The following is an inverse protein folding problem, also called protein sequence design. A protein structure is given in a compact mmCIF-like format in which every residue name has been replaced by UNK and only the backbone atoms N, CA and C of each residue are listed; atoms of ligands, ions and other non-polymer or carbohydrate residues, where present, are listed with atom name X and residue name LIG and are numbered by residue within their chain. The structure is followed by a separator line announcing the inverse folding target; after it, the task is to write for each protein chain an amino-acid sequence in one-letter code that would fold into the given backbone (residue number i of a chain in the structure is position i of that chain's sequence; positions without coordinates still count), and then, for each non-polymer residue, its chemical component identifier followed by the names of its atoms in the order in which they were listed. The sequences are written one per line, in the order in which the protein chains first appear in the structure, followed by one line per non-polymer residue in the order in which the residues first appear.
data_IF_360470421207
#
_entry.id   IF_360470421207
#
_cell.length_a   1.000
_cell.length_b   1.000
_cell.length_c   1.000
_cell.angle_alpha   90.00
_cell.angle_beta   90.00
_cell.angle_gamma   90.00
#
_symmetry.space_group_name_H-M   'P 1'
#
loop_
_entity.id
_entity.type
_entity.pdbx_description
1 polymer ?
#
# COMPACT_ATOMS: atom_id res chain seq x y z
N UNK A 1 -47.36 -14.49 -12.10
CA UNK A 1 -46.66 -13.92 -12.14
C UNK A 1 -45.96 -13.31 -10.75
N UNK A 2 -44.87 -13.96 -10.44
CA UNK A 2 -44.25 -13.19 -9.20
C UNK A 2 -42.84 -12.11 -9.81
N UNK A 3 -43.30 -10.73 -9.74
CA UNK A 3 -42.43 -10.11 -9.94
C UNK A 3 -40.87 -10.09 -8.77
N UNK A 4 -40.18 -9.99 -9.55
CA UNK A 4 -38.38 -10.39 -8.83
C UNK A 4 -38.03 -9.05 -8.51
N UNK A 5 -37.79 -8.79 -7.24
CA UNK A 5 -37.34 -7.48 -6.90
C UNK A 5 -35.76 -7.88 -7.23
N UNK A 6 -35.14 -7.18 -8.00
CA UNK A 6 -33.39 -6.79 -7.90
C UNK A 6 -33.48 -5.58 -7.10
N UNK A 7 -32.46 -6.48 -6.18
CA UNK A 7 -32.20 -5.56 -4.89
C UNK A 7 -30.71 -5.09 -5.29
N UNK A 8 -30.72 -3.84 -5.93
CA UNK A 8 -30.24 -3.00 -6.28
C UNK A 8 -28.88 -2.76 -4.58
N UNK A 9 -27.28 -3.50 -4.83
CA UNK A 9 -26.71 -2.83 -4.25
C UNK A 9 -25.96 -1.66 -4.33
N UNK A 10 -26.51 -0.84 -3.56
CA UNK A 10 -26.20 0.51 -3.47
C UNK A 10 -24.57 0.65 -2.61
N UNK A 11 -23.73 0.43 -3.37
CA UNK A 11 -22.21 0.87 -3.32
C UNK A 11 -21.97 2.17 -2.66
N UNK A 12 -22.62 2.32 -1.22
CA UNK A 12 -21.38 3.13 -0.50
C UNK A 12 -20.09 3.18 -0.23
N UNK A 13 -19.46 3.71 -1.30
CA UNK A 13 -18.35 4.26 -1.62
C UNK A 13 -18.39 5.85 -0.27
N UNK A 14 -17.40 5.56 0.71
CA UNK A 14 -17.61 6.96 1.36
C UNK A 14 -17.00 7.96 0.07
N UNK A 15 -17.15 8.78 0.30
CA UNK A 15 -16.50 10.58 -0.40
C UNK A 15 -15.33 9.97 -0.40
N UNK A 16 -14.54 10.12 -2.00
CA UNK A 16 -13.47 9.94 -1.40
C UNK A 16 -12.67 11.99 -1.69
N UNK A 17 -12.81 12.22 -0.79
CA UNK A 17 -12.26 13.35 -0.26
C UNK A 17 -10.72 13.42 -0.59
N UNK A 18 -9.83 14.03 -1.02
CA UNK A 18 -8.41 13.89 -0.67
C UNK A 18 -8.40 13.70 1.00
N UNK A 19 -7.81 12.79 1.36
CA UNK A 19 -7.58 13.10 2.60
C UNK A 19 -5.90 12.86 3.37
N UNK A 20 -5.80 14.37 3.05
CA UNK A 20 -4.09 14.86 3.49
C UNK A 20 -4.28 14.46 5.16
N UNK A 21 -2.87 14.49 5.60
CA UNK A 21 -2.46 14.82 6.65
C UNK A 21 -2.38 16.16 7.23
N UNK A 22 -3.12 16.62 8.17
CA UNK A 22 -2.82 17.52 8.81
C UNK A 22 -1.52 17.80 9.23
N UNK A 23 -0.82 19.27 9.40
CA UNK A 23 0.30 19.68 9.74
C UNK A 23 0.69 19.26 10.93
N UNK A 24 -0.26 19.48 12.21
CA UNK A 24 0.30 18.37 13.50
C UNK A 24 0.70 17.24 12.88
N UNK A 25 0.08 15.87 12.43
CA UNK A 25 0.58 15.16 12.04
C UNK A 25 2.48 15.42 11.36
N UNK A 26 1.82 15.93 9.62
CA UNK A 26 3.27 16.13 9.02
C UNK A 26 4.52 16.54 9.96
N UNK A 27 4.58 17.55 11.07
CA UNK A 27 5.44 17.84 11.73
C UNK A 27 6.27 16.34 12.61
N UNK A 28 5.71 15.37 12.97
CA UNK A 28 6.27 14.20 13.78
C UNK A 28 7.04 13.97 12.69
N UNK A 29 6.89 13.65 10.86
CA UNK A 29 7.49 12.95 10.27
C UNK A 29 8.40 12.71 10.55
N UNK A 30 9.61 13.98 10.83
CA UNK A 30 10.82 13.41 10.28
C UNK A 30 11.55 12.73 12.08
N UNK A 31 10.50 12.49 13.23
CA UNK A 31 10.96 11.71 14.30
C UNK A 31 10.40 10.53 13.67
N UNK A 32 9.34 10.17 13.38
CA UNK A 32 8.92 9.05 13.17
C UNK A 32 9.69 8.29 12.10
N UNK A 33 10.24 9.30 10.67
CA UNK A 33 11.46 8.83 9.94
C UNK A 33 12.82 7.74 10.51
N UNK A 34 13.06 8.62 11.16
CA UNK A 34 14.13 8.53 12.11
C UNK A 34 13.93 7.39 13.12
N UNK A 35 12.88 6.80 13.65
CA UNK A 35 12.49 6.14 14.64
C UNK A 35 12.77 4.62 13.75
N UNK A 36 11.80 5.16 12.90
CA UNK A 36 11.22 3.60 12.02
C UNK A 36 12.66 3.01 11.39
N UNK A 37 13.48 4.31 10.72
CA UNK A 37 14.68 3.71 10.71
C UNK A 37 16.24 3.05 11.28
N UNK A 38 16.03 3.30 12.25
CA UNK A 38 16.65 2.72 13.82
C UNK A 38 16.33 1.52 13.88
N UNK A 39 14.63 0.86 13.74
CA UNK A 39 14.10 -0.44 14.22
C UNK A 39 13.98 -1.07 12.73
N UNK A 40 14.74 -0.68 11.69
CA UNK A 40 14.83 -1.54 10.09
C UNK A 40 13.33 -1.56 9.89
N UNK A 41 12.51 -0.31 9.39
CA UNK A 41 11.32 -0.68 9.34
C UNK A 41 10.96 0.62 8.28
N UNK A 42 12.19 1.20 7.77
CA UNK A 42 11.73 2.71 6.99
C UNK A 42 10.38 2.62 6.11
N UNK A 43 10.11 1.56 5.63
CA UNK A 43 8.83 1.23 4.63
C UNK A 43 7.60 1.70 4.88
N UNK A 44 7.35 1.30 6.75
CA UNK A 44 6.44 1.48 7.32
C UNK A 44 5.86 2.89 7.93
N UNK A 45 6.58 3.74 7.33
CA UNK A 45 6.28 4.86 7.75
C UNK A 45 5.26 5.76 7.36
N UNK A 46 4.54 4.93 6.29
CA UNK A 46 2.84 5.76 5.69
C UNK A 46 2.32 5.36 6.94
N UNK A 47 2.17 3.97 7.61
CA UNK A 47 1.18 3.37 8.06
C UNK A 47 1.04 3.85 9.44
N UNK A 48 2.65 4.18 10.03
CA UNK A 48 2.61 4.84 11.43
C UNK A 48 2.43 6.28 11.51
N UNK A 49 2.51 7.29 10.18
CA UNK A 49 1.50 8.49 10.18
C UNK A 49 0.19 8.89 10.56
N UNK A 50 -0.29 6.98 9.29
CA UNK A 50 -1.62 6.86 9.57
C UNK A 50 -2.56 6.45 10.77
N UNK A 51 -1.50 5.69 11.50
CA UNK A 51 -1.75 5.76 12.91
C UNK A 51 -2.16 6.95 13.84
N UNK A 52 -0.72 7.67 13.70
CA UNK A 52 -0.91 9.12 14.64
C UNK A 52 -2.21 9.51 14.34
N UNK A 53 -2.59 9.90 13.00
CA UNK A 53 -3.87 10.71 12.72
C UNK A 53 -5.02 9.83 13.31
N UNK A 54 -5.19 8.92 13.17
CA UNK A 54 -6.52 8.09 14.31
C UNK A 54 -6.43 8.31 15.75
N UNK A 55 -5.60 7.96 15.62
CA UNK A 55 -4.94 8.24 17.81
C UNK A 55 -5.20 9.58 18.46
N UNK A 56 -4.74 10.60 17.55
CA UNK A 56 -4.56 11.86 17.95
C UNK A 56 -4.53 12.72 17.15
N UNK A 57 -4.90 12.57 16.11
CA UNK A 57 -4.47 14.10 14.82
C UNK A 57 -3.32 14.77 14.77
N UNK A 58 -2.24 13.64 15.48
CA UNK A 58 -1.01 14.45 16.28
C UNK A 58 -0.85 15.43 17.29
N UNK A 59 -1.92 15.49 17.84
CA UNK A 59 -1.92 16.26 18.50
C UNK A 59 -1.54 15.72 20.41
N UNK A 60 -1.09 16.64 21.19
CA UNK A 60 -0.78 16.26 22.41
C UNK A 60 0.58 15.36 22.78
N UNK A 61 1.26 15.23 23.78
CA UNK A 61 2.30 14.90 24.43
C UNK A 61 2.43 12.95 24.29
N UNK A 62 1.18 12.04 24.01
CA UNK A 62 1.25 11.14 23.18
C UNK A 62 0.28 10.74 21.75
N UNK A 63 1.14 11.35 20.90
CA UNK A 63 0.33 11.19 19.73
C UNK A 63 0.43 9.88 19.39
N UNK A 64 0.93 8.76 19.58
CA UNK A 64 0.29 7.36 19.63
C UNK A 64 -0.16 7.04 20.27
N UNK A 65 -0.61 7.59 21.08
CA UNK A 65 -1.66 6.97 22.76
C UNK A 65 -0.67 5.51 23.54
N UNK A 66 0.24 5.45 23.10
CA UNK A 66 1.54 4.53 23.34
C UNK A 66 1.46 4.18 24.55
N UNK A 67 1.12 5.07 25.69
CA UNK A 67 1.09 4.87 27.04
C UNK A 67 0.92 3.46 28.03
N UNK A 68 -0.73 3.17 27.49
CA UNK A 68 -0.56 1.60 27.64
C UNK A 68 0.21 0.71 27.30
N UNK A 69 0.45 0.49 26.03
CA UNK A 69 1.71 -0.26 25.57
C UNK A 69 2.77 -0.55 26.00
N UNK A 70 3.01 0.51 27.09
CA UNK A 70 4.14 0.46 27.69
C UNK A 70 3.69 0.31 29.52
N UNK A 71 2.81 -0.01 29.55
CA UNK A 71 2.42 -0.67 30.46
C UNK A 71 1.99 0.58 31.66
N UNK A 72 1.38 1.57 31.06
CA UNK A 72 0.98 2.78 32.31
C UNK A 72 0.03 3.67 31.50
N UNK A 73 -1.14 4.10 32.71
CA UNK A 73 -2.12 4.69 32.34
C UNK A 73 -2.51 5.03 31.36
N UNK A 74 -3.39 5.20 30.60
CA UNK A 74 -3.74 6.34 29.63
C UNK A 74 -2.73 7.91 29.44
N UNK A 75 -2.43 7.96 28.43
CA UNK A 75 -1.82 9.65 28.47
C UNK A 75 -1.27 9.96 29.83
N UNK A 76 -0.35 8.92 30.00
CA UNK A 76 0.51 9.35 30.91
C UNK A 76 2.07 9.70 30.43
N UNK A 77 2.24 9.22 29.07
CA UNK A 77 3.20 9.89 28.16
C UNK A 77 3.21 11.36 27.96
N UNK A 78 3.89 12.14 28.45
CA UNK A 78 4.08 13.52 27.73
C UNK A 78 4.98 13.95 26.64
N UNK A 79 5.95 13.16 26.31
CA UNK A 79 6.84 13.77 25.02
C UNK A 79 6.42 12.82 23.97
N UNK A 80 6.58 13.60 22.63
CA UNK A 80 5.86 12.97 21.54
C UNK A 80 6.97 12.14 21.06
N UNK A 81 8.00 12.09 21.25
CA UNK A 81 9.31 11.47 20.90
C UNK A 81 9.26 9.98 21.76
N UNK A 82 9.31 10.34 22.67
CA UNK A 82 9.18 9.28 23.66
C UNK A 82 7.67 8.52 23.06
N UNK A 83 6.78 9.25 22.80
CA UNK A 83 5.14 8.40 22.48
C UNK A 83 5.80 7.61 21.27
N UNK A 84 6.48 8.09 20.12
CA UNK A 84 6.47 7.56 18.92
C UNK A 84 7.19 6.55 18.77
N UNK A 85 8.53 6.57 19.89
CA UNK A 85 9.18 5.81 20.24
C UNK A 85 8.61 4.58 20.60
N UNK A 86 7.63 4.78 21.87
CA UNK A 86 7.08 3.42 22.40
C UNK A 86 5.82 2.39 21.48
N UNK A 87 4.86 3.57 20.27
CA UNK A 87 4.32 3.43 19.54
C UNK A 87 5.15 2.60 18.18
N UNK A 88 6.08 3.16 17.75
CA UNK A 88 7.04 2.40 16.69
C UNK A 88 7.36 0.57 17.06
N UNK A 89 7.96 0.71 18.63
CA UNK A 89 8.22 -0.56 19.27
C UNK A 89 6.94 -1.53 19.37
N UNK A 90 6.01 -0.79 19.44
CA UNK A 90 4.55 -1.78 19.48
C UNK A 90 3.99 -2.15 18.14
N UNK A 91 3.92 -1.58 17.06
CA UNK A 91 3.81 -1.41 15.79
C UNK A 91 4.90 -2.27 15.16
N UNK A 92 6.27 -2.34 15.37
CA UNK A 92 7.38 -3.19 15.14
C UNK A 92 6.82 -4.73 15.82
N UNK A 93 6.38 -5.16 16.97
CA UNK A 93 5.96 -6.08 17.54
C UNK A 93 5.17 -6.95 16.76
N UNK A 94 4.10 -5.95 16.62
CA UNK A 94 2.91 -6.74 15.79
C UNK A 94 3.10 -7.77 14.62
N UNK A 95 4.12 -6.25 13.80
CA UNK A 95 4.94 -6.39 12.47
C UNK A 95 5.63 -7.94 12.04
N UNK A 96 6.87 -8.08 13.66
CA UNK A 96 7.49 -9.32 13.44
C UNK A 96 6.82 -10.39 13.75
N UNK A 97 5.61 -10.51 14.48
CA UNK A 97 4.72 -11.35 14.78
C UNK A 97 3.79 -11.90 13.79
N UNK A 98 3.46 -10.95 12.89
CA UNK A 98 2.84 -11.11 11.58
C UNK A 98 3.93 -12.05 10.49
N UNK A 99 5.17 -11.27 10.45
CA UNK A 99 5.71 -12.21 9.34
C UNK A 99 6.22 -13.84 10.24
N UNK A 100 6.49 -13.71 11.53
CA UNK A 100 6.51 -14.96 11.79
C UNK A 100 5.39 -15.94 11.41
N UNK A 101 4.15 -15.79 11.44
CA UNK A 101 3.08 -16.49 10.96
C UNK A 101 2.59 -16.51 9.96
N UNK A 102 3.59 -15.82 8.80
CA UNK A 102 3.71 -16.13 7.48
C UNK A 102 2.51 -14.99 6.91
N UNK A 103 1.97 -13.84 7.90
CA UNK A 103 0.72 -12.97 7.38
C UNK A 103 1.42 -11.40 6.87
N UNK A 104 1.07 -11.72 5.73
CA UNK A 104 1.37 -10.29 4.96
C UNK A 104 0.88 -9.34 4.88
N UNK A 105 -0.75 -9.42 5.40
CA UNK A 105 -1.60 -8.17 5.53
C UNK A 105 -1.44 -7.31 6.37
N UNK A 106 -0.91 -6.03 5.51
CA UNK A 106 -1.00 -5.19 7.11
C UNK A 106 -2.19 -4.13 7.11
N UNK A 107 -3.12 -4.64 7.07
CA UNK A 107 -4.33 -4.39 7.80
C UNK A 107 -4.53 -5.44 9.21
N UNK A 108 -4.05 -7.29 8.69
CA UNK A 108 -3.96 -7.76 9.69
C UNK A 108 -3.05 -7.07 10.80
N UNK A 109 -1.74 -6.35 10.52
CA UNK A 109 -1.12 -6.28 11.31
C UNK A 109 -2.12 -4.92 12.12
N UNK A 110 -2.20 -3.64 11.31
CA UNK A 110 -2.96 -2.90 12.16
C UNK A 110 -4.35 -2.87 12.83
N UNK A 111 -4.61 -4.33 12.84
CA UNK A 111 -5.63 -4.95 13.58
C UNK A 111 -5.14 -5.00 15.19
N UNK A 112 -4.14 -5.55 15.04
CA UNK A 112 -3.20 -6.47 15.91
C UNK A 112 -2.72 -5.02 16.56
N UNK A 113 -2.35 -4.16 16.32
CA UNK A 113 -1.71 -2.66 17.14
C UNK A 113 -3.02 -2.54 18.11
N UNK A 114 -3.93 -2.14 17.61
CA UNK A 114 -5.41 -2.43 18.27
C UNK A 114 -5.68 -2.99 19.54
N UNK A 115 -5.68 -4.33 18.78
CA UNK A 115 -6.48 -5.51 19.60
C UNK A 115 -4.86 -6.55 20.95
N UNK A 116 -3.99 -5.84 20.44
CA UNK A 116 -2.37 -6.52 21.20
C UNK A 116 -2.43 -7.74 19.73
N UNK A 117 -0.93 -8.23 20.24
CA UNK A 117 -0.70 -9.26 19.18
C UNK A 117 -1.40 -10.55 19.31
N UNK A 118 -2.13 -10.87 20.48
CA UNK A 118 -2.79 -12.20 20.84
C UNK A 118 -4.08 -12.46 19.61
N UNK A 119 -4.50 -10.64 18.93
CA UNK A 119 -5.09 -11.33 17.26
C UNK A 119 -4.79 -12.20 16.30
N UNK A 120 -2.90 -11.98 16.32
CA UNK A 120 -2.36 -12.09 14.96
C UNK A 120 -2.26 -14.14 14.99
N UNK A 121 -2.01 -14.13 16.39
CA UNK A 121 -1.94 -15.49 16.88
C UNK A 121 -3.36 -16.71 16.71
N UNK A 122 -4.11 -15.69 16.88
CA UNK A 122 -6.00 -16.31 17.16
C UNK A 122 -6.19 -16.27 15.22
N UNK A 123 -5.71 -15.26 14.92
CA UNK A 123 -5.84 -15.22 13.31
C UNK A 123 -5.10 -16.40 12.45
N UNK A 124 -4.03 -16.36 12.66
CA UNK A 124 -2.65 -17.73 12.49
C UNK A 124 -4.08 -18.84 12.50
N UNK A 125 -4.35 -19.05 13.71
CA UNK A 125 -5.30 -20.40 13.71
C UNK A 125 -6.65 -20.69 13.47
N UNK A 126 -6.90 -19.65 12.76
CA UNK A 126 -8.32 -19.54 11.50
C UNK A 126 -8.01 -20.15 10.49
N UNK A 127 -6.58 -20.16 10.07
CA UNK A 127 -6.15 -20.57 8.69
C UNK A 127 -6.59 -19.88 7.41
N UNK A 128 -7.09 -18.59 7.84
CA UNK A 128 -7.67 -17.20 6.51
C UNK A 128 -7.05 -16.32 6.59
N UNK A 129 -7.23 -15.53 5.80
CA UNK A 129 -6.36 -14.10 5.46
C UNK A 129 -7.39 -13.27 5.96
N UNK A 130 -6.98 -11.99 6.44
CA UNK A 130 -7.56 -10.98 7.14
C UNK A 130 -8.85 -10.43 7.07
N UNK A 131 -10.21 -10.26 7.44
CA UNK A 131 -10.90 -9.42 6.71
C UNK A 131 -11.73 -8.97 7.62
N UNK A 132 -12.55 -7.64 7.42
CA UNK A 132 -13.21 -7.23 8.98
C UNK A 132 -14.06 -7.82 9.56
N UNK A 133 -14.68 -8.92 8.61
CA UNK A 133 -15.46 -10.34 9.58
C UNK A 133 -14.67 -10.90 10.57
N UNK A 134 -13.14 -11.35 10.24
CA UNK A 134 -12.36 -11.85 11.45
C UNK A 134 -12.41 -10.67 12.45
N UNK A 135 -12.11 -9.80 12.12
CA UNK A 135 -11.33 -8.51 13.15
C UNK A 135 -12.85 -8.40 13.83
N UNK A 136 -14.08 -8.54 13.54
CA UNK A 136 -15.41 -8.76 14.48
C UNK A 136 -15.38 -9.63 15.13
N UNK A 137 -15.46 -10.65 14.14
CA UNK A 137 -15.26 -11.96 15.15
C UNK A 137 -14.28 -12.25 16.54
N UNK A 138 -13.50 -11.96 16.48
CA UNK A 138 -12.29 -11.69 17.50
C UNK A 138 -12.75 -10.78 18.46
N UNK A 139 -13.42 -9.35 18.52
CA UNK A 139 -13.82 -8.59 19.31
C UNK A 139 -15.11 -9.12 20.02
N UNK A 140 -16.00 -9.67 19.13
CA UNK A 140 -17.13 -10.48 19.81
C UNK A 140 -16.43 -11.44 20.75
N UNK A 141 -15.81 -12.55 20.88
CA UNK A 141 -15.65 -13.56 21.13
C UNK A 141 -14.91 -12.73 22.50
N UNK A 142 -13.98 -11.94 22.47
CA UNK A 142 -13.04 -10.99 23.98
C UNK A 142 -13.81 -10.50 24.56
N UNK A 143 -15.05 -9.47 23.82
CA UNK A 143 -16.10 -9.10 24.63
C UNK A 143 -17.96 -9.70 25.15
N UNK A 144 -17.07 -10.98 24.98
CA UNK A 144 -18.72 -11.75 25.02
C UNK A 144 -20.21 -11.87 24.30
N UNK A 145 -19.85 -10.44 23.47
CA UNK A 145 -20.89 -10.19 22.22
C UNK A 145 -21.40 -9.15 22.78
N UNK A 146 -20.99 -8.37 23.98
CA UNK A 146 -21.10 -7.25 24.19
C UNK A 146 -21.06 -6.42 23.28
N UNK A 147 -22.10 -4.82 23.04
CA UNK A 147 -21.67 -3.90 21.97
C UNK A 147 -21.72 -2.82 22.63
N UNK A 148 -21.33 -1.75 21.70
CA UNK A 148 -21.58 -0.08 22.55
C UNK A 148 -21.49 0.45 20.91
N UNK A 149 -22.32 1.39 21.13
CA UNK A 149 -22.68 2.59 20.43
C UNK A 149 -21.33 3.70 19.67
N UNK A 150 -21.20 3.11 18.59
CA UNK A 150 -20.22 4.18 17.63
C UNK A 150 -20.43 4.90 16.63
N UNK A 151 -20.53 6.22 16.97
CA UNK A 151 -21.07 7.19 16.24
C UNK A 151 -19.90 7.27 14.58
N UNK A 152 -18.60 7.27 14.67
CA UNK A 152 -17.96 6.81 13.37
C UNK A 152 -18.37 6.85 12.21
N UNK A 153 -18.23 7.93 11.13
CA UNK A 153 -19.18 7.38 9.81
C UNK A 153 -18.57 6.35 9.21
N UNK A 154 -17.75 5.82 9.66
CA UNK A 154 -17.12 4.58 8.72
C UNK A 154 -18.14 3.37 9.34
N UNK A 155 -18.75 3.46 10.63
CA UNK A 155 -19.35 2.49 11.19
C UNK A 155 -21.00 3.10 10.63
N UNK A 156 -21.18 3.73 10.12
CA UNK A 156 -22.63 4.43 9.36
C UNK A 156 -23.23 2.85 9.31
N UNK A 157 -22.83 2.47 7.98
CA UNK A 157 -23.49 1.22 7.12
C UNK A 157 -23.50 -0.04 7.79
N UNK A 158 -22.93 -0.41 8.94
CA UNK A 158 -22.91 -1.27 9.90
C UNK A 158 -24.02 -0.96 11.38
N UNK A 159 -24.94 0.44 11.27
CA UNK A 159 -25.67 0.51 12.40
C UNK A 159 -24.95 1.17 13.65
N UNK A 160 -23.84 1.86 13.09
CA UNK A 160 -23.50 2.61 14.15
C UNK A 160 -23.39 2.06 15.95
N UNK A 161 -22.52 1.04 15.34
CA UNK A 161 -22.02 0.31 17.12
C UNK A 161 -20.97 -0.29 16.15
N UNK A 162 -20.29 -0.92 17.67
CA UNK A 162 -19.13 -1.54 17.32
C UNK A 162 -19.33 -2.57 18.77
N UNK A 163 -18.11 -3.86 19.09
CA UNK A 163 -17.92 -4.60 19.70
C UNK A 163 -17.19 -3.77 21.07
N UNK A 164 -17.73 -4.41 22.32
CA UNK A 164 -17.00 -3.79 23.86
C UNK A 164 -15.81 -4.08 23.77
N UNK A 165 -14.73 -4.14 22.46
CA UNK A 165 -13.30 -4.78 22.68
C UNK A 165 -12.82 -3.94 21.84
N UNK A 166 -11.82 -3.27 21.98
CA UNK A 166 -10.64 -2.75 21.15
C UNK A 166 -11.39 -1.45 19.73
N UNK A 167 -11.11 -1.34 18.93
CA UNK A 167 -12.18 -1.32 17.31
C UNK A 167 -12.38 -1.65 16.92
N UNK A 168 -13.06 -2.33 16.16
CA UNK A 168 -13.27 -3.42 14.96
C UNK A 168 -13.23 -2.68 13.89
N UNK A 169 -13.30 -1.49 13.49
CA UNK A 169 -12.92 -1.09 12.34
C UNK A 169 -11.53 -0.56 12.28
N UNK A 170 -10.52 -0.47 13.07
CA UNK A 170 -9.77 0.30 13.79
C UNK A 170 -8.75 -0.12 12.15
N UNK A 171 -8.89 -1.12 11.74
CA UNK A 171 -7.80 -1.47 10.18
C UNK A 171 -7.96 -0.22 9.33
N UNK A 172 -9.21 0.06 9.20
CA UNK A 172 -9.95 0.27 7.78
C UNK A 172 -9.91 2.06 8.25
N UNK A 173 -9.82 2.14 9.46
CA UNK A 173 -9.96 3.88 9.97
C UNK A 173 -8.33 4.40 9.57
N UNK A 174 -7.40 3.55 9.93
CA UNK A 174 -5.93 3.83 9.97
C UNK A 174 -5.62 3.71 8.12
N UNK A 175 -6.42 2.61 7.63
CA UNK A 175 -5.56 2.13 5.65
C UNK A 175 -6.43 3.07 5.43
N UNK A 176 -7.88 4.19 5.50
CA UNK A 176 -7.62 5.05 4.45
C UNK A 176 -6.76 6.15 4.60
N UNK A 177 -6.37 6.74 4.90
CA UNK A 177 -5.09 7.70 5.32
C UNK A 177 -3.53 7.07 4.86
N UNK A 178 -3.90 5.63 4.85
CA UNK A 178 -2.69 5.02 3.65
C UNK A 178 -3.10 5.14 2.20
N UNK A 179 -4.09 4.24 2.08
CA UNK A 179 -4.42 4.60 0.70
C UNK A 179 -4.32 6.63 0.44
N UNK A 180 -5.21 6.88 0.95
CA UNK A 180 -5.09 8.55 0.70
C UNK A 180 -3.22 9.29 0.40
N UNK A 181 -2.20 9.00 1.39
CA UNK A 181 -0.85 9.08 1.25
C UNK A 181 -0.39 8.23 0.01
N UNK A 182 -1.06 7.48 -0.26
CA UNK A 182 -0.25 6.46 -1.27
C UNK A 182 -1.31 7.33 -2.64
N UNK A 183 -2.27 7.40 -2.83
CA UNK A 183 -2.78 8.79 -3.37
C UNK A 183 -2.24 9.55 -3.80
N UNK A 184 -1.86 10.57 -3.08
CA UNK A 184 -1.24 11.88 -2.43
C UNK A 184 0.23 11.57 -3.12
N UNK A 185 0.73 10.10 -3.34
CA UNK A 185 1.80 9.88 -3.81
C UNK A 185 1.75 9.64 -5.14
N UNK A 186 1.06 9.44 -5.39
CA UNK A 186 0.62 8.34 -6.96
C UNK A 186 0.14 10.26 -7.75
N UNK A 187 -0.29 11.41 -6.92
CA UNK A 187 -0.45 12.62 -7.42
C UNK A 187 0.29 13.61 -7.91
N UNK A 188 2.12 13.07 -7.28
CA UNK A 188 3.06 13.49 -7.58
C UNK A 188 3.84 12.62 -8.29
N UNK A 189 3.26 13.20 -9.91
CA UNK A 189 3.72 12.67 -11.29
C UNK A 189 3.71 10.87 -11.02
N UNK A 190 3.05 9.88 -11.74
CA UNK A 190 2.91 8.10 -12.03
C UNK A 190 1.29 8.28 -12.22
N UNK A 191 1.35 7.14 -12.98
CA UNK A 191 0.07 6.58 -13.19
C UNK A 191 -0.30 6.07 -12.37
N UNK A 192 -2.05 5.58 -11.83
CA UNK A 192 -2.35 5.27 -11.32
C UNK A 192 -2.24 3.39 -11.39
N UNK A 193 -1.39 2.99 -10.20
CA UNK A 193 -0.86 1.93 -10.10
C UNK A 193 -2.18 0.60 -9.20
N UNK A 194 -3.49 1.29 -8.73
CA UNK A 194 -4.11 0.45 -8.38
C UNK A 194 -4.70 -0.17 -9.47
N UNK A 195 -5.01 -0.31 -10.76
CA UNK A 195 -5.18 -0.89 -12.21
C UNK A 195 -4.42 -2.44 -11.76
N UNK A 196 -3.13 -2.65 -11.03
CA UNK A 196 -2.42 -3.51 -11.01
C UNK A 196 -2.75 -4.62 -9.82
N UNK A 197 -2.63 -3.90 -8.72
CA UNK A 197 -3.06 -4.28 -7.58
C UNK A 197 -4.02 -5.45 -7.83
N UNK A 198 -5.09 -5.14 -8.30
CA UNK A 198 -6.48 -5.73 -7.94
C UNK A 198 -6.16 -6.86 -9.31
N UNK A 199 -5.15 -7.10 -9.72
CA UNK A 199 -4.40 -8.44 -10.61
C UNK A 199 -3.38 -9.19 -10.22
N UNK A 200 -3.04 -8.49 -9.09
CA UNK A 200 -1.54 -9.67 -8.80
C UNK A 200 -1.90 -10.97 -8.99
N UNK A 201 -1.18 -11.97 -9.19
CA UNK A 201 -1.49 -13.42 -9.20
C UNK A 201 -2.23 -14.02 -10.60
N UNK A 202 -2.35 -13.01 -11.23
CA UNK A 202 -3.38 -13.50 -12.51
C UNK A 202 -2.56 -13.28 -13.86
N UNK A 203 -2.64 -13.70 -14.90
CA UNK A 203 -1.57 -14.32 -16.39
C UNK A 203 -2.97 -13.23 -17.00
N UNK A 204 -1.90 -11.63 -17.94
CA UNK A 204 -2.62 -10.60 -18.68
C UNK A 204 -2.00 -10.78 -19.85
N UNK A 205 -3.21 -10.73 -20.88
CA UNK A 205 -2.66 -11.03 -21.93
C UNK A 205 -1.87 -12.06 -22.65
N UNK A 206 -1.97 -13.21 -21.92
CA UNK A 206 -0.50 -14.19 -22.42
C UNK A 206 0.44 -14.34 -21.30
N UNK A 207 0.51 -13.27 -20.67
CA UNK A 207 1.81 -13.52 -19.19
C UNK A 207 3.15 -12.72 -19.42
N UNK A 208 2.82 -12.19 -20.79
CA UNK A 208 4.12 -11.58 -21.26
C UNK A 208 4.57 -10.05 -20.17
N UNK A 209 5.95 -9.56 -20.23
CA UNK A 209 6.34 -8.48 -19.28
C UNK A 209 5.39 -7.38 -20.13
N UNK A 210 5.98 -7.25 -21.72
CA UNK A 210 5.40 -6.56 -22.24
C UNK A 210 4.08 -6.07 -22.91
N UNK A 211 3.00 -7.42 -21.82
CA UNK A 211 1.85 -7.63 -22.30
C UNK A 211 0.66 -6.81 -20.57
N UNK A 212 1.47 -6.83 -19.42
CA UNK A 212 1.65 -6.32 -18.71
C UNK A 212 1.33 -4.75 -18.71
N UNK A 213 2.49 -4.12 -19.19
CA UNK A 213 2.89 -2.75 -19.58
C UNK A 213 1.80 -2.12 -20.28
N UNK A 214 1.39 -3.21 -21.46
CA UNK A 214 0.28 -2.78 -22.24
C UNK A 214 -1.12 -2.54 -21.90
N UNK A 215 -1.24 -3.23 -20.90
CA UNK A 215 -2.99 -3.87 -19.97
C UNK A 215 -3.02 -1.92 -19.12
N UNK A 216 -1.55 -1.87 -18.48
CA UNK A 216 -1.61 -0.48 -17.62
C UNK A 216 -1.71 0.59 -18.63
N UNK A 217 -0.70 0.52 -19.79
CA UNK A 217 -1.06 2.09 -20.49
C UNK A 217 -2.46 1.88 -21.18
N UNK A 218 -3.43 1.00 -21.11
CA UNK A 218 -4.62 0.97 -21.89
C UNK A 218 -5.69 1.23 -20.90
N UNK A 219 -5.32 1.16 -19.62
CA UNK A 219 -6.18 1.45 -18.38
C UNK A 219 -5.71 2.90 -18.10
N UNK A 220 -4.75 3.50 -18.65
CA UNK A 220 -4.54 5.13 -18.20
C UNK A 220 -4.53 5.83 -19.90
N UNK A 221 -5.13 5.44 -20.58
CA UNK A 221 -5.31 6.16 -21.82
C UNK A 221 -3.78 6.61 -22.76
N UNK A 222 -3.13 5.83 -22.64
CA UNK A 222 -2.06 5.75 -23.38
C UNK A 222 -1.74 5.98 -24.60
N UNK A 223 -0.81 4.97 -25.74
CA UNK A 223 -0.76 4.45 -27.14
C UNK A 223 -1.18 3.21 -26.63
N UNK A 224 -1.80 2.48 -27.93
CA UNK A 224 -2.06 1.26 -28.04
C UNK A 224 -0.43 0.40 -28.64
N UNK A 225 -0.01 -0.15 -27.15
CA UNK A 225 1.16 -1.29 -27.25
C UNK A 225 0.75 -1.96 -27.43
N UNK A 226 0.14 -2.78 -27.73
CA UNK A 226 -0.99 -4.36 -28.03
C UNK A 226 -1.02 -4.33 -29.31
N UNK A 227 -0.55 -5.28 -30.28
CA UNK A 227 -0.60 -5.37 -31.54
C UNK A 227 -0.24 -4.06 -32.71
N UNK A 228 0.73 -3.73 -31.84
CA UNK A 228 1.68 -2.58 -32.35
C UNK A 228 2.24 -2.66 -33.18
N UNK A 229 2.85 -4.48 -33.57
CA UNK A 229 4.01 -4.14 -33.86
C UNK A 229 5.02 -4.57 -33.48
N UNK A 230 5.48 -3.54 -32.45
CA UNK A 230 6.59 -3.64 -31.96
C UNK A 230 6.79 -4.80 -29.97
N UNK A 231 7.28 -5.51 -30.35
CA UNK A 231 7.97 -6.68 -29.77
C UNK A 231 9.23 -6.19 -28.30
N UNK A 232 10.03 -5.37 -28.42
CA UNK A 232 10.93 -4.98 -27.65
C UNK A 232 10.67 -4.68 -26.42
N UNK A 233 10.58 -5.35 -25.59
CA UNK A 233 9.86 -4.35 -23.86
C UNK A 233 11.13 -3.40 -23.55
N UNK A 234 12.42 -3.16 -23.60
CA UNK A 234 13.80 -2.07 -23.92
C UNK A 234 13.23 -1.20 -24.60
N UNK A 235 12.49 -1.16 -25.42
CA UNK A 235 12.36 -0.06 -26.76
C UNK A 235 10.87 0.34 -25.95
N UNK A 236 10.27 0.16 -25.53
CA UNK A 236 8.80 0.69 -24.81
C UNK A 236 8.42 2.29 -24.91
N UNK A 237 9.98 3.06 -24.20
CA UNK A 237 10.42 4.45 -24.14
C UNK A 237 10.51 4.74 -25.40
N UNK A 238 10.87 4.02 -26.34
CA UNK A 238 11.53 5.10 -27.65
C UNK A 238 10.34 4.61 -28.82
N UNK A 239 9.67 3.37 -29.26
CA UNK A 239 8.97 2.98 -30.56
C UNK A 239 7.52 4.11 -30.23
N UNK A 240 7.10 4.79 -29.37
CA UNK A 240 5.83 5.36 -29.82
C UNK A 240 5.64 6.79 -29.27
N UNK A 241 4.54 7.82 -30.02
CA UNK A 241 4.65 8.86 -29.34
C UNK A 241 3.63 9.36 -28.16
N UNK A 242 4.79 9.04 -26.83
CA UNK A 242 4.30 9.12 -25.54
C UNK A 242 3.93 10.47 -25.40
N UNK A 243 4.52 11.60 -25.74
CA UNK A 243 4.01 13.16 -25.59
C UNK A 243 2.49 13.48 -26.28
N UNK A 244 1.80 12.78 -27.35
CA UNK A 244 0.55 12.64 -27.63
C UNK A 244 -0.23 12.69 -27.09
N UNK A 245 -0.22 11.38 -26.05
CA UNK A 245 -0.94 11.26 -24.86
C UNK A 245 -0.82 11.71 -23.32
N UNK A 246 -0.11 13.03 -23.45
CA UNK A 246 0.53 13.52 -22.24
C UNK A 246 1.14 12.58 -21.43
N UNK A 247 2.31 11.74 -21.80
CA UNK A 247 3.02 11.50 -21.43
C UNK A 247 4.69 11.54 -21.70
N UNK A 248 5.53 11.79 -20.57
CA UNK A 248 7.40 12.17 -20.46
C UNK A 248 7.44 10.68 -20.63
N UNK A 249 8.71 10.54 -21.44
CA UNK A 249 9.72 9.45 -21.57
C UNK A 249 11.36 10.13 -20.95
N UNK A 250 11.74 9.74 -20.14
CA UNK A 250 13.31 9.99 -19.86
C UNK A 250 14.33 8.48 -19.94
N UNK A 251 15.53 8.87 -20.67
CA UNK A 251 16.73 7.70 -21.16
C UNK A 251 17.29 8.07 -20.29
N UNK A 252 17.71 6.82 -19.98
CA UNK A 252 19.34 6.70 -19.12
C UNK A 252 18.74 7.39 -17.56
N UNK A 253 17.83 7.04 -16.87
CA UNK A 253 17.38 7.83 -15.46
C UNK A 253 18.10 7.76 -14.59
N UNK A 254 18.60 8.87 -14.18
CA UNK A 254 18.79 8.22 -12.61
C UNK A 254 18.20 8.23 -11.42
N UNK A 255 18.86 7.79 -10.49
CA UNK A 255 18.22 7.00 -8.97
C UNK A 255 16.72 7.98 -8.71
N UNK A 256 17.40 9.58 -8.63
CA UNK A 256 16.03 10.39 -7.67
C UNK A 256 14.88 10.08 -8.92
N UNK A 257 15.00 10.13 -10.27
CA UNK A 257 14.01 10.36 -11.14
C UNK A 257 12.88 9.36 -10.76
N UNK A 258 13.55 8.52 -10.66
CA UNK A 258 12.12 7.30 -10.48
C UNK A 258 11.22 7.23 -9.32
N UNK A 259 9.67 7.39 -9.70
CA UNK A 259 8.70 7.49 -9.48
C UNK A 259 7.88 6.07 -9.15
N UNK A 260 6.64 6.27 -8.42
CA UNK A 260 5.43 5.15 -8.51
C UNK A 260 4.63 5.28 -9.55
N UNK A 261 4.29 4.60 -10.36
CA UNK A 261 3.62 4.58 -11.22
C UNK A 261 4.30 4.64 -12.11
N UNK A 262 5.45 5.11 -12.52
CA UNK A 262 6.49 5.31 -13.41
C UNK A 262 6.51 3.53 -14.54
N UNK A 263 6.52 3.37 -15.84
CA UNK A 263 6.80 2.35 -16.56
C UNK A 263 8.28 1.98 -16.75
N UNK A 264 8.90 0.64 -16.18
CA UNK A 264 10.14 1.09 -15.91
C UNK A 264 11.01 0.05 -17.36
N UNK A 265 11.47 0.22 -18.10
CA UNK A 265 12.34 -0.43 -19.56
C UNK A 265 13.51 -0.89 -18.86
N UNK A 266 14.14 -2.17 -19.05
CA UNK A 266 15.54 -2.45 -18.79
C UNK A 266 15.66 -3.18 -20.10
N UNK A 267 17.50 -2.86 -20.41
CA UNK A 267 18.17 -3.37 -21.32
C UNK A 267 18.08 -4.44 -21.35
N UNK A 268 18.07 -4.66 -23.16
CA UNK A 268 18.53 -6.70 -22.90
C UNK A 268 19.88 -6.66 -22.96
N UNK A 269 20.13 -8.19 -22.62
CA UNK A 269 21.47 -9.04 -22.10
C UNK A 269 21.90 -8.82 -20.57
N UNK A 270 20.82 -7.67 -19.73
CA UNK A 270 20.79 -7.62 -18.19
C UNK A 270 20.61 -8.65 -17.66
N UNK A 271 20.73 -8.15 -15.92
CA UNK A 271 20.52 -9.50 -14.79
C UNK A 271 19.24 -10.19 -15.06
N UNK A 272 18.23 -8.77 -15.74
CA UNK A 272 16.87 -9.63 -15.42
C UNK A 272 16.28 -10.15 -16.61
N UNK A 273 16.97 -9.83 -17.62
CA UNK A 273 16.89 -10.22 -19.19
C UNK A 273 18.13 -10.55 -19.73
N UNK A 274 18.18 -11.97 -19.78
CA UNK A 274 19.82 -12.50 -20.67
C UNK A 274 19.16 -12.15 -22.27
N UNK A 275 18.25 -12.13 -22.59
CA UNK A 275 17.66 -12.34 -23.71
C UNK A 275 17.63 -10.84 -24.71
N UNK A 276 17.10 -10.82 -26.08
CA UNK A 276 17.61 -9.79 -26.37
C UNK A 276 16.09 -8.91 -26.87
N UNK A 277 15.22 -9.51 -26.02
CA UNK A 277 14.24 -8.71 -25.79
C UNK A 277 13.84 -7.17 -24.63
N UNK A 278 14.41 -7.45 -24.17
CA UNK A 278 14.58 -6.64 -22.61
C UNK A 278 13.78 -7.05 -21.47
N UNK A 279 13.19 -6.26 -20.97
CA UNK A 279 12.33 -6.34 -20.01
C UNK A 279 11.34 -4.89 -19.25
N UNK A 280 10.41 -5.04 -18.78
CA UNK A 280 9.53 -4.06 -18.75
C UNK A 280 8.95 -4.56 -17.19
N UNK A 281 8.33 -3.29 -16.91
CA UNK A 281 7.42 -3.08 -15.34
C UNK A 281 6.72 -2.18 -15.13
N UNK A 282 6.29 -2.13 -14.08
CA UNK A 282 5.38 -1.19 -13.26
C UNK A 282 5.95 -0.50 -12.15
N UNK A 283 6.71 0.76 -11.34
CA UNK A 283 7.10 1.03 -10.37
C UNK A 283 6.09 0.96 -9.34
N UNK A 284 5.51 0.36 -8.22
CA UNK A 284 5.18 -0.18 -7.14
C UNK A 284 5.13 1.21 -6.11
N UNK A 285 6.28 1.25 -5.94
CA UNK A 285 6.96 1.94 -5.00
C UNK A 285 8.66 2.26 -4.94
N UNK A 286 9.42 3.33 -4.51
CA UNK A 286 10.88 3.96 -4.89
C UNK A 286 10.93 4.29 -2.91
N UNK A 287 12.40 3.75 -2.72
CA UNK A 287 13.03 3.75 -1.64
C UNK A 287 14.55 4.16 -1.75
N UNK A 288 15.08 4.75 -0.62
CA UNK A 288 16.45 4.96 -0.76
C UNK A 288 16.71 6.19 -1.69
N UNK A 289 16.03 7.04 -2.27
CA UNK A 289 16.06 7.86 -3.02
C UNK A 289 16.46 7.20 -4.80
N UNK A 290 15.19 6.10 -4.48
CA UNK A 290 15.35 5.86 -6.25
C UNK A 290 16.33 4.69 -6.25
N UNK A 291 17.26 3.99 -4.90
CA UNK A 291 18.45 2.99 -5.50
C UNK A 291 17.43 1.73 -4.84
N UNK A 292 16.34 1.52 -4.64
CA UNK A 292 15.94 0.69 -4.47
C UNK A 292 14.11 0.95 -4.27
N UNK A 293 13.65 0.31 -5.50
CA UNK A 293 12.51 0.29 -6.00
C UNK A 293 11.66 -1.31 -5.76
N UNK A 294 10.31 -1.45 -5.73
CA UNK A 294 9.21 -1.99 -5.88
C UNK A 294 8.77 -2.05 -7.26
N UNK A 295 8.50 -3.23 -7.65
CA UNK A 295 7.81 -3.15 -9.49
C UNK A 295 6.98 -4.24 -9.06
N UNK A 296 5.95 -3.92 -10.45
CA UNK A 296 5.33 -4.84 -10.75
C UNK A 296 5.53 -5.68 -12.26
N UNK A 297 5.52 -6.66 -12.34
CA UNK A 297 6.18 -6.85 -13.17
C UNK A 297 5.23 -8.88 -13.42
N UNK A 298 5.32 -9.10 -15.12
CA UNK A 298 5.00 -10.16 -15.50
C UNK A 298 6.05 -11.04 -16.01
N UNK A 299 5.82 -12.35 -16.43
CA UNK A 299 6.74 -13.12 -17.34
C UNK A 299 8.25 -12.90 -16.57
N UNK A 300 9.25 -13.01 -14.71
CA UNK A 300 9.83 -12.97 -14.21
C UNK A 300 9.94 -13.93 -13.14
N UNK A 301 10.86 -13.99 -11.88
CA UNK A 301 11.09 -14.79 -11.63
C UNK A 301 10.25 -15.92 -11.11
N UNK A 302 8.57 -15.45 -11.03
CA UNK A 302 7.23 -16.24 -10.41
C UNK A 302 6.96 -16.69 -11.89
N UNK A 303 7.33 -16.29 -12.71
CA UNK A 303 6.65 -16.83 -13.96
C UNK A 303 5.66 -16.35 -14.80
N UNK A 304 4.81 -16.49 -15.82
CA UNK A 304 3.63 -15.59 -16.35
C UNK A 304 2.63 -14.58 -15.34
N UNK A 305 2.50 -14.35 -14.35
CA UNK A 305 1.36 -14.22 -13.58
C UNK A 305 2.08 -12.43 -13.18
N UNK A 306 1.39 -11.95 -12.88
CA UNK A 306 1.73 -10.29 -12.39
C UNK A 306 2.07 -10.57 -11.16
N UNK A 307 3.09 -10.05 -10.55
CA UNK A 307 3.78 -10.47 -9.52
C UNK A 307 4.40 -9.44 -8.96
N UNK A 308 4.86 -8.85 -7.62
CA UNK A 308 5.61 -7.53 -7.01
C UNK A 308 6.88 -7.90 -6.57
N UNK A 309 8.12 -7.23 -7.10
CA UNK A 309 9.92 -7.61 -7.03
C UNK A 309 10.46 -6.42 -6.48
N UNK A 310 11.30 -6.98 -5.53
CA UNK A 310 12.67 -6.07 -5.25
C UNK A 310 13.45 -5.28 -5.85
N UNK A 311 13.87 -4.64 -6.61
CA UNK A 311 14.66 -4.32 -7.81
C UNK A 311 15.60 -3.09 -6.79
N UNK A 312 16.66 -2.68 -7.31
CA UNK A 312 17.73 -2.08 -7.13
C UNK A 312 18.30 -1.73 -8.04
N UNK A 313 18.45 -0.07 -8.32
CA UNK A 313 18.54 0.68 -9.58
C UNK A 313 20.42 -0.13 -10.30
N UNK A 314 21.54 -0.06 -9.40
CA UNK A 314 22.56 -0.38 -10.54
C UNK A 314 22.88 -1.40 -10.77
N UNK A 315 22.20 -2.30 -10.26
CA UNK A 315 21.90 -3.79 -10.81
C UNK A 315 21.22 -3.83 -12.16
N UNK A 316 19.77 -3.83 -12.32
CA UNK A 316 18.99 -3.76 -12.87
C UNK A 316 19.48 -3.69 -14.28
N UNK A 317 19.79 -1.89 -14.57
CA UNK A 317 20.53 -1.41 -16.02
C UNK A 317 19.39 -0.67 -16.21
N UNK A 318 18.13 0.29 -15.85
CA UNK A 318 17.31 0.76 -16.67
C UNK A 318 17.67 1.47 -17.92
N UNK A 319 16.79 1.71 -18.94
CA UNK A 319 17.26 2.18 -20.20
C UNK A 319 16.24 3.53 -20.35
N UNK A 320 14.98 3.38 -19.89
CA UNK A 320 13.90 4.52 -19.86
C UNK A 320 12.91 4.48 -18.62
N UNK A 321 12.49 5.21 -18.40
CA UNK A 321 11.36 5.35 -17.16
C UNK A 321 10.36 6.24 -18.48
N UNK A 322 9.04 5.91 -18.48
CA UNK A 322 7.66 6.35 -19.14
C UNK A 322 6.38 6.95 -17.67
N UNK A 323 6.34 7.85 -17.84
CA UNK A 323 5.76 9.02 -16.85
C UNK A 323 4.24 9.53 -17.54
N UNK A 324 2.99 8.92 -16.66
CA UNK A 324 2.10 9.64 -17.06
C UNK A 324 2.14 11.66 -16.92
N UNK A 325 2.07 12.44 -17.85
CA UNK A 325 1.69 13.63 -16.37
C UNK A 325 0.72 14.16 -15.87
N UNK A 326 0.41 14.88 -15.44
CA UNK A 326 -0.94 15.19 -14.42
C UNK A 326 -1.89 15.94 -15.32
#
# INVERSE_FOLDING_TARGET
MIAGAESEEKNNALPNENINLPPEVLALKPTVEKVAKEMNIPDEVPYLLAIIMVESGGRGGDPFQSSESAGLPPNTITSPEQSIRQGVTHYKSCLDLANQYGIQDRKAVLQAYNYGGGFLSWLYQKQRPYSFELGAEFAKEQSGGAKVVYTNPIASAKGNWRYAYGNMFYAELVYQYVASMQQGISEGNGGNIQVLESIVGQSIYGGECYMLTAYYVEKLGGPQLRNSGFDYAERIGEDYDWSAYGWTVIIDPKPSDLRTGDIVNWYAGGVLTPQIWGHTGVIASVSNGGQTFTTYEQNSERGRVVAKYNRTFDITKIRSIVRKNK
#
